data_IF_082184100495
#
_entry.id   IF_082184100495
#
_cell.length_a   1.000
_cell.length_b   1.000
_cell.length_c   1.000
_cell.angle_alpha   90.00
_cell.angle_beta   90.00
_cell.angle_gamma   90.00
#
_symmetry.space_group_name_H-M   'P 1'
#
loop_
_entity.id
_entity.type
_entity.pdbx_description
1 polymer ?
#
# COMPACT_ATOMS: atom_id res chain seq x y z
N UNK A 1 3.35 -12.48 -19.22
CA UNK A 1 4.22 -12.86 -17.32
C UNK A 1 3.34 -12.52 -16.46
N UNK A 2 3.70 -13.39 -15.59
CA UNK A 2 2.68 -13.58 -14.18
C UNK A 2 3.80 -12.50 -13.51
N UNK A 3 4.75 -12.48 -13.43
CA UNK A 3 5.45 -11.59 -12.66
C UNK A 3 5.27 -9.91 -13.19
N UNK A 4 4.94 -9.82 -14.56
CA UNK A 4 4.87 -8.45 -14.93
C UNK A 4 3.06 -8.12 -14.61
N UNK A 5 2.58 -9.19 -14.59
CA UNK A 5 1.22 -8.50 -14.01
C UNK A 5 1.37 -8.30 -12.27
N UNK A 6 2.13 -8.90 -11.60
CA UNK A 6 2.15 -8.88 -10.45
C UNK A 6 3.10 -7.10 -10.19
N UNK A 7 3.89 -7.19 -10.70
CA UNK A 7 4.41 -5.89 -10.87
C UNK A 7 3.46 -4.78 -11.17
N UNK A 8 2.61 -4.99 -12.47
CA UNK A 8 1.61 -3.90 -12.37
C UNK A 8 0.55 -3.97 -11.09
N UNK A 9 0.54 -5.28 -11.02
CA UNK A 9 -1.14 -4.89 -9.62
C UNK A 9 -0.69 -4.01 -8.19
N UNK A 10 0.76 -4.15 -8.25
CA UNK A 10 1.32 -3.91 -6.70
C UNK A 10 1.88 -1.76 -7.02
N UNK A 11 1.61 -1.75 -8.14
CA UNK A 11 2.55 -0.21 -8.88
C UNK A 11 1.17 0.51 -8.61
N UNK A 12 -0.09 -0.42 -9.41
CA UNK A 12 -0.92 0.55 -9.44
C UNK A 12 -2.17 0.28 -8.44
N UNK A 13 -2.21 -0.97 -7.78
CA UNK A 13 -3.08 -1.08 -6.38
C UNK A 13 -2.80 -0.52 -5.52
N UNK A 14 -1.62 -1.58 -5.51
CA UNK A 14 -1.42 -1.62 -3.98
C UNK A 14 -0.32 0.19 -3.69
N UNK A 15 0.24 0.42 -4.36
CA UNK A 15 1.15 1.64 -4.39
C UNK A 15 0.65 3.01 -4.82
N UNK A 16 0.22 3.04 -5.78
CA UNK A 16 -0.44 4.30 -6.13
C UNK A 16 -2.05 4.78 -5.75
N UNK A 17 -2.30 3.48 -5.41
CA UNK A 17 -3.65 3.68 -4.74
C UNK A 17 -3.69 3.81 -3.64
N UNK A 18 -3.42 2.38 -3.03
CA UNK A 18 -3.94 2.29 -1.23
C UNK A 18 -2.35 3.07 -0.64
N UNK A 19 -1.40 2.78 -0.87
CA UNK A 19 -0.58 3.64 0.09
C UNK A 19 0.01 4.81 -0.27
N UNK A 20 -0.86 5.58 -1.65
CA UNK A 20 -1.09 6.96 -2.07
C UNK A 20 -2.07 7.69 -0.87
N UNK A 21 -3.18 7.15 -1.06
CA UNK A 21 -4.18 7.31 0.32
C UNK A 21 -3.69 7.74 1.49
N UNK A 22 -2.80 6.61 1.92
CA UNK A 22 -2.51 6.54 3.15
C UNK A 22 -1.13 7.79 3.55
N UNK A 23 -0.23 7.76 2.31
CA UNK A 23 0.74 8.64 3.02
C UNK A 23 0.26 10.44 2.79
N UNK A 24 -0.70 10.70 1.79
CA UNK A 24 -1.16 11.44 1.11
C UNK A 24 -2.25 12.36 2.27
N UNK A 25 -3.44 11.19 2.95
CA UNK A 25 -4.55 11.57 3.65
C UNK A 25 -4.38 11.43 5.27
N UNK A 26 -4.05 10.01 5.23
CA UNK A 26 -4.43 9.38 6.86
C UNK A 26 -3.04 10.39 7.27
N UNK A 27 -1.67 10.06 6.84
CA UNK A 27 -0.33 10.18 7.45
C UNK A 27 -0.23 11.53 7.44
N UNK A 28 -0.89 12.93 6.64
CA UNK A 28 -0.66 13.82 6.92
C UNK A 28 -1.78 14.17 8.17
N UNK A 29 -3.14 13.82 7.96
CA UNK A 29 -4.32 14.10 9.29
C UNK A 29 -3.22 13.64 10.79
N UNK A 30 -2.64 12.11 10.99
CA UNK A 30 -1.90 12.10 12.35
C UNK A 30 -0.65 12.83 12.53
N UNK A 31 -0.05 13.69 11.45
CA UNK A 31 1.25 14.16 11.78
C UNK A 31 0.73 15.45 12.18
N UNK A 32 -0.61 16.51 12.14
CA UNK A 32 -1.13 17.63 12.82
C UNK A 32 -0.62 17.81 14.56
N UNK A 33 -0.46 18.93 14.73
CA UNK A 33 0.15 19.40 15.71
C UNK A 33 -1.46 19.15 17.20
N UNK A 34 -2.88 18.93 16.21
CA UNK A 34 -3.90 18.89 17.12
C UNK A 34 -4.37 17.54 17.50
N UNK A 35 -3.65 16.57 16.50
CA UNK A 35 -3.84 14.87 16.85
C UNK A 35 -2.87 14.55 17.55
N UNK A 36 -3.13 14.27 18.90
CA UNK A 36 -2.44 13.50 20.02
C UNK A 36 -2.25 12.18 20.01
N UNK A 37 -0.74 11.72 19.33
CA UNK A 37 -0.47 9.97 19.29
C UNK A 37 0.52 10.20 20.34
N UNK A 38 1.01 9.35 21.14
CA UNK A 38 1.74 8.68 21.72
C UNK A 38 2.61 8.03 21.13
N UNK A 39 3.01 7.40 20.37
CA UNK A 39 3.59 7.62 19.00
C UNK A 39 3.14 7.40 17.94
N UNK A 40 3.95 7.70 16.92
CA UNK A 40 3.59 8.02 15.58
C UNK A 40 4.41 7.06 14.79
N UNK A 41 3.65 6.14 14.41
CA UNK A 41 3.92 5.26 13.42
C UNK A 41 4.30 5.60 11.71
N UNK A 42 4.01 6.36 11.32
CA UNK A 42 3.84 6.86 9.91
C UNK A 42 5.14 7.46 9.46
N UNK A 43 6.13 7.82 9.88
CA UNK A 43 7.65 7.19 9.40
C UNK A 43 8.06 5.78 9.23
N UNK A 44 7.95 5.00 10.23
CA UNK A 44 7.74 3.44 9.92
C UNK A 44 7.36 2.86 8.63
N UNK A 45 5.77 3.36 8.42
CA UNK A 45 5.39 2.94 7.49
C UNK A 45 5.86 3.73 5.96
N UNK A 46 5.96 4.71 6.17
CA UNK A 46 6.70 5.46 4.87
C UNK A 46 8.09 4.91 4.49
N UNK A 47 8.68 4.35 5.45
CA UNK A 47 9.71 3.79 5.15
C UNK A 47 9.74 2.37 4.70
N UNK A 48 8.64 1.98 4.93
CA UNK A 48 8.14 0.28 4.23
C UNK A 48 7.41 0.25 3.17
N UNK A 49 6.96 1.11 3.09
CA UNK A 49 5.88 1.49 1.39
C UNK A 49 7.66 1.59 0.62
N UNK A 50 8.10 2.62 1.38
CA UNK A 50 9.85 2.67 -0.30
C UNK A 50 10.74 1.70 0.00
N UNK A 51 10.65 1.21 1.29
CA UNK A 51 11.28 -0.40 1.01
C UNK A 51 10.37 -1.58 -0.19
N UNK A 52 9.60 -1.28 -0.12
CA UNK A 52 8.46 -2.24 -0.94
C UNK A 52 8.28 -1.37 -2.41
N UNK A 53 8.36 -0.60 -2.60
CA UNK A 53 8.67 0.10 -3.87
C UNK A 53 10.01 -0.52 -4.74
N UNK A 54 11.34 -0.52 -4.14
CA UNK A 54 12.56 -0.88 -4.11
C UNK A 54 12.26 -2.17 -4.43
N UNK A 55 11.76 -3.29 -3.66
CA UNK A 55 11.91 -4.64 -3.95
C UNK A 55 10.96 -4.53 -5.43
N UNK A 56 10.13 -4.03 -5.51
CA UNK A 56 9.26 -3.88 -6.78
C UNK A 56 10.49 -3.62 -8.28
N UNK A 57 10.98 -2.29 -7.93
CA UNK A 57 11.99 -2.04 -8.87
C UNK A 57 13.36 -3.27 -9.29
N UNK A 58 13.54 -3.51 -8.13
CA UNK A 58 14.60 -4.48 -8.25
C UNK A 58 13.82 -5.68 -9.09
N UNK A 59 12.91 -6.20 -8.65
CA UNK A 59 12.35 -7.06 -9.66
C UNK A 59 12.04 -6.85 -11.04
N UNK A 60 11.65 -5.77 -11.54
CA UNK A 60 11.52 -5.31 -12.92
C UNK A 60 12.66 -5.18 -13.68
N UNK A 61 14.22 -5.05 -12.61
CA UNK A 61 15.68 -4.89 -13.66
C UNK A 61 15.59 -6.24 -13.59
N UNK A 62 15.14 -7.17 -12.34
CA UNK A 62 15.38 -8.67 -12.65
C UNK A 62 14.91 -9.03 -13.93
N UNK A 63 13.69 -8.90 -14.11
CA UNK A 63 12.85 -9.18 -15.53
C UNK A 63 13.65 -8.83 -16.97
N UNK A 64 14.22 -7.98 -16.65
CA UNK A 64 14.67 -7.68 -17.59
C UNK A 64 15.87 -8.27 -18.33
N UNK A 65 16.61 -8.30 -16.97
CA UNK A 65 18.12 -9.42 -17.14
C UNK A 65 18.04 -10.88 -17.34
N UNK A 66 16.61 -11.06 -17.51
CA UNK A 66 16.20 -12.72 -17.40
C UNK A 66 16.75 -13.83 -15.94
N UNK A 67 16.85 -12.78 -15.03
CA UNK A 67 17.57 -13.25 -13.77
C UNK A 67 16.80 -14.12 -13.06
N UNK A 68 16.28 -15.10 -12.76
CA UNK A 68 15.80 -15.28 -12.20
C UNK A 68 15.85 -16.03 -10.38
N UNK A 69 16.79 -16.14 -10.59
CA UNK A 69 16.93 -15.95 -8.58
C UNK A 69 16.97 -14.71 -8.36
N UNK A 70 17.28 -13.27 -9.09
CA UNK A 70 16.75 -12.23 -8.34
C UNK A 70 15.74 -11.76 -8.03
N UNK A 71 14.76 -12.20 -9.45
CA UNK A 71 13.12 -11.97 -9.16
C UNK A 71 12.17 -13.00 -8.01
N UNK A 72 13.29 -14.00 -7.57
CA UNK A 72 12.36 -14.68 -6.48
C UNK A 72 12.75 -14.35 -5.24
N UNK A 73 14.33 -14.01 -4.84
CA UNK A 73 14.99 -12.99 -3.93
C UNK A 73 14.34 -11.36 -3.49
N UNK A 74 13.99 -11.00 -4.78
CA UNK A 74 13.26 -9.53 -4.44
C UNK A 74 12.03 -10.06 -3.98
N UNK A 75 10.81 -10.79 -5.11
CA UNK A 75 9.82 -11.13 -4.48
C UNK A 75 9.42 -11.98 -2.78
N UNK A 76 10.38 -12.64 -2.66
CA UNK A 76 10.21 -12.94 -1.38
C UNK A 76 10.17 -11.74 -0.22
N UNK A 77 11.54 -10.75 -0.75
CA UNK A 77 11.39 -9.98 0.34
C UNK A 77 10.46 -9.48 0.64
N UNK A 78 9.72 -8.47 -0.66
CA UNK A 78 8.91 -8.18 -0.81
C UNK A 78 7.53 -8.22 -0.13
N UNK A 79 7.63 -9.93 -0.57
CA UNK A 79 5.91 -10.80 0.46
C UNK A 79 5.89 -10.72 1.82
N UNK A 80 7.48 -10.25 2.31
CA UNK A 80 7.68 -10.55 3.93
C UNK A 80 7.67 -9.23 4.44
N UNK A 81 8.00 -8.60 4.01
CA UNK A 81 8.28 -6.87 3.96
C UNK A 81 6.31 -6.48 4.19
N UNK A 82 5.53 -6.72 3.27
CA UNK A 82 3.96 -6.69 3.00
C UNK A 82 3.48 -7.25 4.39
N UNK A 83 3.61 -8.45 4.56
CA UNK A 83 2.83 -9.51 5.67
C UNK A 83 3.17 -8.67 7.16
N UNK A 84 4.79 -7.95 6.91
CA UNK A 84 5.17 -7.81 8.79
C UNK A 84 4.06 -6.28 8.52
N UNK A 85 4.00 -5.22 7.60
CA UNK A 85 3.64 -4.17 6.97
C UNK A 85 2.04 -4.24 7.44
N UNK A 86 1.34 -5.27 6.67
CA UNK A 86 -0.31 -4.92 6.87
C UNK A 86 -0.52 -5.85 8.37
N UNK A 87 0.21 -6.71 8.97
CA UNK A 87 0.31 -6.71 10.76
C UNK A 87 0.71 -5.31 11.31
N UNK A 88 1.19 -4.35 11.37
CA UNK A 88 1.09 -3.52 11.71
C UNK A 88 0.22 -2.42 11.38
N UNK A 89 -0.07 -2.19 10.35
CA UNK A 89 -1.59 -1.62 10.18
C UNK A 89 -2.54 -1.85 10.91
N UNK A 90 -2.81 -3.86 11.04
CA UNK A 90 -4.05 -3.68 11.44
C UNK A 90 -4.05 -3.78 12.68
N UNK A 91 -2.83 -3.84 13.57
CA UNK A 91 -2.47 -4.05 15.05
C UNK A 91 -2.18 -2.66 15.77
N UNK A 92 -1.78 -1.91 14.97
CA UNK A 92 -0.99 -1.22 15.78
C UNK A 92 -1.51 0.49 15.01
N UNK A 93 -1.44 0.68 13.65
CA UNK A 93 -1.74 2.18 13.23
C UNK A 93 -2.72 2.68 12.94
N UNK A 94 -3.81 1.59 12.60
CA UNK A 94 -5.17 1.98 12.44
C UNK A 94 -5.71 2.23 13.99
N UNK A 95 -5.92 0.71 14.53
CA UNK A 95 -5.86 0.90 16.28
C UNK A 95 -5.97 2.15 16.95
N UNK A 96 -4.67 3.38 16.26
CA UNK A 96 -3.87 4.37 17.32
C UNK A 96 -4.70 5.29 16.78
N UNK A 97 -5.18 5.60 15.45
CA UNK A 97 -5.63 6.76 14.46
C UNK A 97 -6.99 6.30 14.56
N UNK A 98 -7.33 5.48 14.94
CA UNK A 98 -8.81 5.40 15.37
C UNK A 98 -9.00 6.01 16.62
N UNK A 99 -8.04 5.79 17.50
CA UNK A 99 -7.75 6.19 19.24
C UNK A 99 -7.71 7.76 19.03
N UNK A 100 -7.25 8.06 18.67
CA UNK A 100 -6.57 9.73 18.43
C UNK A 100 -7.56 10.34 17.39
N UNK A 101 -8.01 9.88 16.45
CA UNK A 101 -9.09 10.76 15.66
C UNK A 101 -10.39 10.85 16.15
N UNK A 102 -11.15 12.50 16.24
CA UNK A 102 -12.42 12.47 16.41
C UNK A 102 -13.45 12.36 15.70
N UNK A 103 -14.26 11.68 15.19
CA UNK A 103 -15.70 11.62 14.13
C UNK A 103 -15.52 12.27 13.21
N UNK A 104 -15.51 13.94 13.40
CA UNK A 104 -15.19 14.82 12.87
C UNK A 104 -14.20 14.08 11.59
N UNK A 105 -12.89 14.59 12.19
CA UNK A 105 -11.30 13.93 11.12
C UNK A 105 -11.82 12.99 10.38
N UNK A 106 -12.43 11.85 10.80
CA UNK A 106 -12.90 10.90 10.07
C UNK A 106 -13.81 10.93 9.18
N UNK A 107 -14.81 11.40 9.42
CA UNK A 107 -15.70 12.02 8.41
C UNK A 107 -15.01 12.29 7.30
N UNK A 108 -14.32 13.76 7.41
CA UNK A 108 -13.85 14.13 6.29
C UNK A 108 -12.69 13.67 5.69
N UNK A 109 -12.01 12.90 6.27
CA UNK A 109 -10.96 11.59 6.07
C UNK A 109 -11.43 10.58 4.91
N UNK A 110 -13.10 9.80 5.26
CA UNK A 110 -13.39 9.26 4.51
C UNK A 110 -13.77 10.14 2.97
N UNK A 111 -14.06 11.08 3.15
CA UNK A 111 -14.70 11.58 2.00
C UNK A 111 -13.36 11.84 1.22
N UNK A 112 -12.31 12.30 1.59
CA UNK A 112 -10.71 12.44 0.77
C UNK A 112 -10.63 10.93 0.24
N UNK A 113 -10.54 10.21 0.81
CA UNK A 113 -10.36 8.95 0.47
C UNK A 113 -11.10 8.39 -1.16
N UNK A 114 -12.67 9.00 -1.25
CA UNK A 114 -13.43 8.68 -1.79
C UNK A 114 -13.34 10.16 -2.81
N UNK A 115 -12.85 10.86 -2.86
CA UNK A 115 -12.51 12.00 -4.01
C UNK A 115 -10.88 11.04 -4.47
N UNK A 116 -10.11 10.99 -3.94
CA UNK A 116 -8.60 10.55 -4.32
C UNK A 116 -9.20 9.43 -5.80
N UNK A 117 -9.63 8.28 -4.62
CA UNK A 117 -10.39 7.51 -5.50
C UNK A 117 -11.04 7.58 -6.87
N UNK A 118 -12.47 8.41 -6.69
CA UNK A 118 -12.66 8.73 -7.96
C UNK A 118 -11.86 9.56 -8.94
N UNK A 119 -10.73 10.20 -8.63
CA UNK A 119 -9.29 10.91 -9.80
C UNK A 119 -8.26 9.86 -9.80
N UNK A 120 -8.46 8.85 -9.13
CA UNK A 120 -7.16 8.04 -9.74
C UNK A 120 -7.15 6.95 -10.65
N UNK A 121 -8.91 6.18 -10.37
CA UNK A 121 -9.30 5.42 -11.23
C UNK A 121 -10.38 5.59 -12.23
N UNK A 122 -10.57 5.72 -13.28
CA UNK A 122 -11.55 5.32 -14.42
C UNK A 122 -12.32 4.19 -14.24
N UNK A 123 -13.63 4.72 -14.38
CA UNK A 123 -14.71 3.55 -14.05
C UNK A 123 -14.45 2.26 -14.46
N UNK A 124 -14.43 1.31 -13.55
CA UNK A 124 -14.14 -0.22 -14.20
C UNK A 124 -12.71 -0.61 -13.62
N UNK A 125 -11.43 0.43 -13.50
CA UNK A 125 -10.38 -0.12 -13.19
C UNK A 125 -10.08 -0.74 -12.34
N UNK A 126 -10.69 -0.25 -10.93
CA UNK A 126 -11.05 -0.76 -9.46
C UNK A 126 -11.13 -2.94 -9.41
N UNK A 127 -12.41 -2.54 -10.29
CA UNK A 127 -12.86 -4.15 -10.54
C UNK A 127 -11.51 -4.91 -11.31
N UNK A 128 -11.50 -4.56 -12.30
CA UNK A 128 -10.15 -5.44 -12.69
C UNK A 128 -9.10 -5.69 -12.15
N UNK A 129 -8.32 -4.63 -11.46
CA UNK A 129 -7.62 -5.00 -10.66
C UNK A 129 -7.53 -6.12 -9.65
N UNK A 130 -8.98 -6.39 -8.89
CA UNK A 130 -9.45 -7.18 -7.63
C UNK A 130 -10.36 -8.66 -8.68
N UNK A 131 -10.35 -8.55 -10.04
CA UNK A 131 -10.22 -9.83 -10.66
C UNK A 131 -9.06 -10.37 -11.14
N UNK A 132 -7.87 -9.32 -11.09
CA UNK A 132 -6.55 -9.97 -11.03
C UNK A 132 -5.96 -10.67 -10.01
N UNK A 133 -6.17 -10.26 -8.52
CA UNK A 133 -6.15 -10.34 -7.30
C UNK A 133 -6.97 -11.75 -7.40
N UNK A 134 -7.99 -11.96 -7.24
CA UNK A 134 -9.08 -13.15 -7.18
C UNK A 134 -7.99 -14.25 -8.55
N UNK A 135 -8.02 -13.95 -9.52
CA UNK A 135 -7.16 -15.08 -10.48
C UNK A 135 -5.94 -15.62 -10.04
N UNK A 136 -5.02 -14.66 -9.05
CA UNK A 136 -4.14 -15.01 -8.69
C UNK A 136 -3.84 -15.75 -7.44
N UNK A 137 -5.19 -15.57 -6.23
CA UNK A 137 -5.67 -16.91 -5.38
C UNK A 137 -5.85 -17.84 -5.15
N UNK A 138 -6.50 -17.88 -6.88
CA UNK A 138 -7.08 -19.28 -7.44
C UNK A 138 -5.70 -20.24 -7.82
N UNK A 139 -4.35 -19.68 -8.35
CA UNK A 139 -3.15 -20.78 -8.69
C UNK A 139 -2.41 -21.51 -7.51
N UNK A 140 -2.62 -21.22 -6.74
CA UNK A 140 -2.98 -22.26 -5.40
C UNK A 140 -2.48 -23.54 -5.26
#
# INVERSE_FOLDING_TARGET
NFFERAIDFIRNYADKFHHAKEEDILFKELCKDDVNMHCNPTEQMRYEHDLGRNFVKEMEQALKENNKKKILENARGYTQLLQDHIYKEDNILYPMADEALNEEKKKLMLKKFKEAESKRFTKGTKENYLSIANEFEKRK
#
